data_IF_378765672499
#
_entry.id   IF_378765672499
#
_cell.length_a   1.000
_cell.length_b   1.000
_cell.length_c   1.000
_cell.angle_alpha   90.00
_cell.angle_beta   90.00
_cell.angle_gamma   90.00
#
_symmetry.space_group_name_H-M   'P 1'
#
loop_
_entity.id
_entity.type
_entity.pdbx_description
1 polymer ?
#
# COMPACT_ATOMS: atom_id res chain seq x y z
N UNK A 1 -13.23 4.70 -15.72
CA UNK A 1 -13.68 4.36 -14.62
C UNK A 1 -12.33 3.80 -13.89
N UNK A 2 -11.55 4.42 -12.92
CA UNK A 2 -10.73 3.91 -12.60
C UNK A 2 -11.26 2.30 -12.04
N UNK A 3 -9.78 1.09 -12.16
CA UNK A 3 -10.52 0.16 -11.92
C UNK A 3 -10.81 0.01 -10.17
N UNK A 4 -11.94 -1.42 -10.44
CA UNK A 4 -11.61 -1.67 -8.86
C UNK A 4 -10.74 -2.58 -8.40
N UNK A 5 -10.15 -1.57 -7.62
CA UNK A 5 -8.77 -2.44 -6.53
C UNK A 5 -9.71 -2.53 -5.31
N UNK A 6 -10.73 -2.84 -4.62
CA UNK A 6 -10.73 -2.85 -3.87
C UNK A 6 -11.88 -4.67 -3.31
N UNK A 7 -11.69 -5.23 -4.75
CA UNK A 7 -12.10 -6.48 -4.52
C UNK A 7 -10.64 -7.64 -4.36
N UNK A 8 -11.01 -8.28 -5.46
CA UNK A 8 -9.71 -9.08 -5.81
C UNK A 8 -8.00 -8.77 -5.85
N UNK A 9 -7.71 -7.71 -6.16
CA UNK A 9 -6.50 -7.31 -5.78
C UNK A 9 -6.09 -6.95 -4.31
N UNK A 10 -6.64 -6.15 -3.31
CA UNK A 10 -6.67 -5.94 -2.08
C UNK A 10 -6.52 -7.15 -1.19
N UNK A 11 -7.36 -8.34 -1.71
CA UNK A 11 -7.82 -9.58 -1.36
C UNK A 11 -5.69 -10.28 -1.12
N UNK A 12 -5.23 -10.59 -2.52
CA UNK A 12 -4.57 -10.71 -2.96
C UNK A 12 -3.08 -10.43 -1.69
N UNK A 13 -3.23 -8.95 -1.99
CA UNK A 13 -2.00 -8.26 -1.17
C UNK A 13 -2.00 -7.98 -0.08
N UNK A 14 -3.14 -8.34 0.62
CA UNK A 14 -3.73 -8.87 2.35
C UNK A 14 -2.76 -10.18 2.76
N UNK A 15 -3.37 -11.15 1.80
CA UNK A 15 -3.03 -12.22 1.63
C UNK A 15 -1.31 -12.67 1.51
N UNK A 16 -0.73 -11.90 0.95
CA UNK A 16 1.10 -11.99 0.61
C UNK A 16 1.28 -11.29 1.42
N UNK A 17 1.27 -10.20 2.47
CA UNK A 17 1.44 -9.49 3.51
C UNK A 17 0.98 -10.22 4.70
N UNK A 18 0.39 -11.00 5.25
CA UNK A 18 -0.27 -12.25 6.02
C UNK A 18 -1.31 -10.80 6.59
N UNK A 19 -1.78 -9.92 6.27
CA UNK A 19 -2.93 -8.66 6.60
C UNK A 19 -4.56 -9.24 7.34
N UNK A 20 -4.95 -9.53 7.89
CA UNK A 20 -6.25 -9.73 8.25
C UNK A 20 -7.34 -8.61 8.95
N UNK A 21 -6.24 -7.55 8.73
CA UNK A 21 -7.47 -6.13 9.46
C UNK A 21 -7.58 -5.57 8.25
N UNK A 22 -9.10 -4.84 8.61
CA UNK A 22 -9.30 -4.25 7.38
C UNK A 22 -9.14 -2.69 7.88
N UNK A 23 -8.21 -1.93 8.94
CA UNK A 23 -7.67 -0.81 9.13
C UNK A 23 -6.94 -0.06 8.39
N UNK A 24 -6.42 -0.79 7.59
CA UNK A 24 -5.44 -0.55 6.80
C UNK A 24 -5.83 -0.49 5.05
N UNK A 25 -7.22 -1.33 5.08
CA UNK A 25 -7.81 -1.16 3.50
C UNK A 25 -7.15 -0.02 2.60
N UNK A 26 -7.62 1.22 3.19
CA UNK A 26 -7.54 2.62 2.32
C UNK A 26 -6.40 2.85 2.08
N UNK A 27 -5.17 2.36 3.25
CA UNK A 27 -3.72 2.78 2.38
C UNK A 27 -3.53 1.29 1.40
N UNK A 28 -3.77 0.03 1.34
CA UNK A 28 -3.32 -0.54 0.49
C UNK A 28 -3.96 -0.44 -0.94
N UNK A 29 -5.41 -0.03 -0.94
CA UNK A 29 -5.56 0.27 -1.94
C UNK A 29 -4.51 1.77 -2.75
N UNK A 30 -4.50 2.45 -1.77
CA UNK A 30 -3.83 3.34 -2.49
C UNK A 30 -2.08 2.96 -2.85
N UNK A 31 -1.35 2.10 -2.07
CA UNK A 31 -0.30 1.67 -2.57
C UNK A 31 -0.71 0.72 -4.15
N UNK A 32 -1.57 -0.13 -4.31
CA UNK A 32 -2.40 -0.68 -5.17
C UNK A 32 -2.10 -0.04 -6.01
N UNK A 33 -3.05 1.27 -6.20
CA UNK A 33 -3.51 1.93 -7.25
C UNK A 33 -1.99 2.60 -7.75
N UNK A 34 -1.26 2.91 -6.84
CA UNK A 34 0.31 3.53 -7.55
C UNK A 34 1.37 2.67 -8.40
N UNK A 35 0.33 1.07 -7.80
CA UNK A 35 1.70 0.03 -8.22
C UNK A 35 0.87 -0.40 -9.45
N UNK A 36 -0.09 -0.29 -9.55
CA UNK A 36 -1.06 -0.73 -11.22
C UNK A 36 -0.50 0.76 -11.65
N UNK A 37 -0.95 2.13 -11.57
CA UNK A 37 0.16 3.17 -12.54
C UNK A 37 1.32 2.57 -12.92
N UNK A 38 1.91 2.32 -11.95
CA UNK A 38 3.96 2.63 -12.23
C UNK A 38 3.89 0.95 -13.35
N UNK A 39 2.98 0.40 -13.50
CA UNK A 39 3.25 -1.04 -13.86
C UNK A 39 2.80 -0.74 -15.80
N UNK A 40 1.69 -0.21 -15.57
CA UNK A 40 1.56 0.38 -16.94
C UNK A 40 2.00 1.46 -17.62
N UNK A 41 2.54 2.26 -16.53
CA UNK A 41 3.45 3.35 -17.75
C UNK A 41 4.75 2.33 -18.03
N UNK A 42 5.46 1.35 -17.02
CA UNK A 42 6.43 1.08 -17.45
C UNK A 42 6.54 -0.10 -18.42
N UNK A 43 5.16 -1.09 -18.67
CA UNK A 43 5.00 -1.54 -19.77
C UNK A 43 4.41 -1.11 -20.69
N UNK A 44 4.11 -0.11 -21.04
CA UNK A 44 2.95 0.60 -22.21
C UNK A 44 1.97 0.01 -22.36
N UNK A 45 1.17 -0.57 -20.94
CA UNK A 45 -0.17 -1.31 -21.35
C UNK A 45 -1.13 -0.45 -21.05
N UNK A 46 -2.60 -0.48 -21.85
CA UNK A 46 -3.52 -0.03 -21.38
C UNK A 46 -4.31 -0.90 -20.81
N UNK A 47 -4.91 -0.87 -19.49
CA UNK A 47 -5.37 -2.13 -19.03
C UNK A 47 -6.77 -1.29 -18.01
N UNK A 48 -7.56 -1.48 -18.45
CA UNK A 48 -9.44 -1.10 -17.71
C UNK A 48 -9.78 -1.62 -16.42
N UNK A 49 -9.34 -2.87 -16.34
CA UNK A 49 -9.53 -3.86 -14.86
C UNK A 49 -8.35 -4.83 -14.91
N UNK A 50 -8.54 -5.15 -13.66
CA UNK A 50 -7.60 -6.12 -12.94
C UNK A 50 -7.56 -7.68 -13.65
N UNK A 51 -8.49 -7.86 -13.91
CA UNK A 51 -9.00 -8.59 -14.97
C UNK A 51 -8.37 -8.96 -16.71
N UNK A 52 -7.78 -7.80 -16.99
CA UNK A 52 -7.64 -7.40 -18.34
C UNK A 52 -5.81 -7.81 -18.22
N UNK A 53 -5.42 -7.72 -17.08
CA UNK A 53 -3.93 -8.30 -16.89
C UNK A 53 -3.30 -9.87 -16.56
N UNK A 54 -2.42 -10.12 -17.58
CA UNK A 54 -1.91 -11.12 -16.69
C UNK A 54 -1.59 -11.32 -15.59
N UNK A 55 -1.55 -12.96 -15.39
CA UNK A 55 -1.31 -13.34 -13.83
C UNK A 55 0.27 -12.86 -13.49
N UNK A 56 1.11 -12.63 -14.58
CA UNK A 56 2.13 -12.40 -14.36
C UNK A 56 2.68 -10.79 -13.71
N UNK A 57 1.79 -9.96 -14.49
CA UNK A 57 1.52 -8.76 -14.27
C UNK A 57 0.58 -8.40 -12.78
N UNK A 58 -0.37 -8.82 -12.75
CA UNK A 58 -1.24 -9.09 -11.38
C UNK A 58 -0.08 -9.22 -9.74
N UNK A 59 0.63 -10.28 -10.52
CA UNK A 59 1.66 -10.69 -9.40
C UNK A 59 2.86 -9.23 -9.24
N UNK A 60 3.44 -8.92 -10.05
CA UNK A 60 4.29 -7.67 -10.08
C UNK A 60 3.73 -6.79 -9.14
N UNK A 61 2.74 -6.55 -9.70
CA UNK A 61 1.68 -5.37 -9.33
C UNK A 61 1.55 -5.53 -7.42
N UNK A 62 1.20 -6.70 -7.37
CA UNK A 62 1.32 -7.30 -5.97
C UNK A 62 2.30 -6.83 -4.54
N UNK A 63 3.89 -7.76 -5.66
CA UNK A 63 4.84 -7.46 -5.11
C UNK A 63 5.60 -6.23 -4.71
N UNK A 64 4.87 -5.17 -6.05
CA UNK A 64 5.38 -4.14 -5.50
C UNK A 64 4.94 -2.96 -5.04
N UNK A 65 3.48 -3.11 -4.56
CA UNK A 65 2.79 -2.64 -3.40
C UNK A 65 3.01 -2.99 -2.05
N UNK A 66 3.16 -4.21 -1.77
CA UNK A 66 3.74 -4.77 -0.69
C UNK A 66 5.53 -4.51 -0.44
N UNK A 67 5.99 -4.24 -1.29
CA UNK A 67 7.12 -3.49 -1.30
C UNK A 67 7.29 -2.01 -0.37
N UNK A 68 6.08 -1.07 -0.97
CA UNK A 68 6.23 0.17 -0.54
C UNK A 68 5.75 0.21 1.08
N UNK A 69 4.85 -1.04 0.92
CA UNK A 69 4.17 -1.15 2.30
C UNK A 69 5.69 -1.51 3.14
N UNK A 70 6.21 -1.95 3.27
CA UNK A 70 7.61 -2.49 3.55
C UNK A 70 8.58 -1.23 3.92
N UNK A 71 8.59 -0.65 2.97
CA UNK A 71 9.61 0.25 3.00
C UNK A 71 9.25 1.61 3.86
N UNK A 72 7.53 1.43 3.59
CA UNK A 72 6.89 2.69 5.07
C UNK A 72 7.07 2.26 6.19
N UNK A 73 6.97 0.66 6.68
CA UNK A 73 7.24 0.59 7.66
C UNK A 73 8.81 0.48 8.48
N UNK A 74 9.59 0.30 7.70
CA UNK A 74 10.53 0.60 7.71
C UNK A 74 11.88 1.62 8.01
N UNK A 75 10.65 2.97 7.54
CA UNK A 75 11.01 4.05 7.56
C UNK A 75 10.02 4.65 8.89
N UNK A 76 9.56 3.97 9.49
CA UNK A 76 8.37 4.12 10.12
C UNK A 76 8.51 4.21 12.10
N UNK A 77 9.08 4.77 12.64
CA UNK A 77 9.33 4.50 14.17
C UNK A 77 9.62 6.01 14.67
N UNK A 78 11.21 6.42 13.88
CA UNK A 78 11.26 7.69 14.19
C UNK A 78 10.13 8.91 13.66
N UNK A 79 9.75 9.76 14.79
CA UNK A 79 9.20 11.03 14.75
C UNK A 79 10.56 11.62 14.44
N UNK A 80 10.97 12.82 13.64
CA UNK A 80 12.27 13.63 13.51
C UNK A 80 11.81 14.22 14.80
N UNK A 81 13.35 14.22 15.62
CA UNK A 81 13.63 14.42 16.66
C UNK A 81 13.07 15.79 17.13
N UNK A 82 12.56 16.98 16.21
CA UNK A 82 11.93 18.14 16.30
C UNK A 82 10.04 17.61 16.41
N UNK A 83 10.01 17.17 15.69
CA UNK A 83 8.09 16.84 15.92
C UNK A 83 7.93 15.75 17.43
N UNK A 84 8.83 14.87 17.32
CA UNK A 84 9.24 14.43 18.87
C UNK A 84 9.10 15.45 19.95
N UNK A 85 9.69 16.18 19.75
CA UNK A 85 10.24 17.18 21.07
C UNK A 85 9.06 18.14 20.97
N UNK A 86 8.03 18.70 20.15
CA UNK A 86 7.21 19.63 19.85
C UNK A 86 5.95 18.63 20.31
N UNK A 87 5.82 17.51 20.56
CA UNK A 87 4.67 16.54 21.07
C UNK A 87 5.46 15.78 22.55
N UNK A 88 6.22 16.25 23.20
CA UNK A 88 6.60 15.60 24.53
C UNK A 88 5.48 16.25 25.86
N UNK A 89 5.65 17.63 25.63
CA UNK A 89 4.74 18.32 26.83
C UNK A 89 3.66 17.92 26.73
N UNK A 90 3.11 17.05 25.38
CA UNK A 90 1.29 16.71 25.72
C UNK A 90 1.12 15.54 25.92
N UNK A 91 2.43 14.61 26.10
CA UNK A 91 2.08 13.64 26.52
C UNK A 91 1.49 13.28 27.96
N UNK A 92 0.75 13.01 28.41
CA UNK A 92 0.11 12.82 28.93
C UNK A 92 0.48 11.62 29.90
N UNK A 93 0.88 11.75 31.33
CA UNK A 93 1.64 11.03 32.05
C UNK A 93 0.54 9.97 32.93
N UNK A 94 0.16 8.98 32.35
CA UNK A 94 -1.04 8.03 32.92
C UNK A 94 -0.33 7.52 34.35
N UNK A 95 -0.75 8.15 35.40
CA UNK A 95 -0.73 7.71 36.76
C UNK A 95 -0.88 6.74 37.08
#
# INVERSE_FOLDING_TARGET
MPPDLSGQPLGELKQWLAISTTGEDALLIRLLDTAWQVCLQFTGLSATGWSDLDEALRHGIVRFAAHQYRERDADGGHLPTSIAALWRPYRMVRL
#
